data_IF_863222527883
#
_entry.id   IF_863222527883
#
_cell.length_a   1.000
_cell.length_b   1.000
_cell.length_c   1.000
_cell.angle_alpha   90.00
_cell.angle_beta   90.00
_cell.angle_gamma   90.00
#
_symmetry.space_group_name_H-M   'P 1'
#
loop_
_entity.id
_entity.type
_entity.pdbx_description
1 polymer ?
#
# COMPACT_ATOMS: atom_id res chain seq x y z
N UNK A 1 -25.84 -8.09 6.44
CA UNK A 1 -25.20 -7.14 7.39
C UNK A 1 -23.93 -7.73 7.15
N UNK A 2 -23.91 -8.75 7.91
CA UNK A 2 -22.61 -9.85 7.65
C UNK A 2 -22.00 -9.76 6.72
N UNK A 3 -22.23 -9.54 4.97
CA UNK A 3 -21.39 -9.54 3.85
C UNK A 3 -20.53 -8.34 3.86
N UNK A 4 -21.45 -6.86 4.23
CA UNK A 4 -20.86 -6.08 4.10
C UNK A 4 -19.62 -5.91 5.42
N UNK A 5 -19.40 -6.12 5.89
CA UNK A 5 -18.46 -6.29 7.21
C UNK A 5 -17.36 -7.38 7.22
N UNK A 6 -17.41 -8.39 6.04
CA UNK A 6 -16.62 -9.45 5.73
C UNK A 6 -15.92 -8.98 4.67
N UNK A 7 -16.65 -8.14 3.60
CA UNK A 7 -16.13 -7.33 2.08
C UNK A 7 -15.37 -6.26 3.05
N UNK A 8 -15.73 -5.38 3.76
CA UNK A 8 -15.03 -4.32 4.41
C UNK A 8 -13.84 -4.63 5.24
N UNK A 9 -13.71 -6.21 6.00
CA UNK A 9 -12.55 -6.14 6.80
C UNK A 9 -11.47 -6.71 5.96
N UNK A 10 -12.09 -7.87 4.78
CA UNK A 10 -11.38 -8.19 3.43
C UNK A 10 -10.59 -7.01 3.04
N UNK A 11 -11.39 -6.13 3.03
CA UNK A 11 -10.41 -5.10 2.35
C UNK A 11 -9.42 -4.49 2.94
N UNK A 12 -9.73 -4.06 3.94
CA UNK A 12 -8.60 -3.48 4.83
C UNK A 12 -7.21 -4.12 5.47
N UNK A 13 -7.94 -5.66 5.55
CA UNK A 13 -6.34 -6.71 5.36
C UNK A 13 -5.81 -6.50 4.12
N UNK A 14 -6.41 -6.80 3.58
CA UNK A 14 -5.58 -6.39 1.86
C UNK A 14 -4.65 -5.02 1.63
N UNK A 15 -5.40 -4.18 2.14
CA UNK A 15 -4.91 -2.80 2.36
C UNK A 15 -3.58 -2.69 2.84
N UNK A 16 -3.77 -2.99 4.55
CA UNK A 16 -2.56 -3.26 5.20
C UNK A 16 -1.46 -4.49 4.60
N UNK A 17 -1.53 -5.40 4.20
CA UNK A 17 -0.90 -6.19 3.49
C UNK A 17 -0.12 -5.73 2.39
N UNK A 18 -0.66 -4.98 1.32
CA UNK A 18 -0.09 -4.65 0.01
C UNK A 18 0.73 -2.98 0.43
N UNK A 19 0.34 -2.80 1.66
CA UNK A 19 0.37 -1.12 1.75
C UNK A 19 2.41 -1.45 2.38
N UNK A 20 1.56 -2.25 3.69
CA UNK A 20 3.06 -2.45 4.26
C UNK A 20 4.09 -2.24 3.62
N UNK A 21 4.57 -3.30 2.77
CA UNK A 21 5.55 -3.57 1.54
C UNK A 21 6.13 -2.50 0.55
N UNK A 22 4.82 -1.71 0.15
CA UNK A 22 4.87 -1.10 -0.61
C UNK A 22 5.76 0.43 0.08
N UNK A 23 5.14 0.89 1.47
CA UNK A 23 5.87 1.78 2.19
C UNK A 23 7.41 1.01 2.39
N UNK A 24 7.18 0.36 2.68
CA UNK A 24 9.20 -0.48 2.97
C UNK A 24 9.85 -0.23 1.65
N UNK A 25 9.21 -0.62 0.91
CA UNK A 25 10.29 -0.57 -0.59
C UNK A 25 10.55 0.69 -1.39
N UNK A 26 9.60 1.17 -0.92
CA UNK A 26 9.80 2.99 -1.06
C UNK A 26 10.77 3.43 -0.01
N UNK A 27 10.73 3.34 0.94
CA UNK A 27 11.58 3.98 2.15
C UNK A 27 13.69 2.94 1.44
N UNK A 28 12.86 2.07 1.18
CA UNK A 28 14.45 1.36 0.68
C UNK A 28 15.36 2.07 -0.86
N UNK A 29 14.60 2.20 -1.49
CA UNK A 29 14.58 3.07 -2.68
C UNK A 29 15.17 4.70 -2.67
N UNK A 30 13.69 5.30 -1.41
CA UNK A 30 14.73 6.61 -1.14
C UNK A 30 16.13 6.67 -0.69
N UNK A 31 16.07 5.79 0.87
CA UNK A 31 17.19 5.49 0.76
C UNK A 31 18.89 5.37 -0.11
N UNK A 32 18.22 4.79 -0.91
CA UNK A 32 19.21 4.77 -2.01
C UNK A 32 19.66 5.72 -2.84
N UNK A 33 18.87 6.67 -3.17
CA UNK A 33 18.76 8.64 -3.49
C UNK A 33 19.17 9.52 -2.71
N UNK A 34 19.69 8.63 -1.07
CA UNK A 34 20.17 9.57 -0.57
C UNK A 34 18.99 10.08 0.40
N UNK A 35 17.86 10.24 -0.08
CA UNK A 35 16.85 10.63 1.07
C UNK A 35 16.90 9.37 2.13
N UNK A 36 16.74 10.18 3.31
CA UNK A 36 16.90 9.36 4.60
C UNK A 36 15.22 9.60 5.48
N UNK A 37 14.32 9.05 4.80
CA UNK A 37 12.92 9.46 4.80
C UNK A 37 12.21 8.66 5.62
N UNK A 38 11.60 8.62 6.92
CA UNK A 38 11.33 7.87 8.02
C UNK A 38 9.55 7.16 7.52
N UNK A 39 9.25 6.34 8.37
CA UNK A 39 8.23 5.45 7.73
C UNK A 39 6.93 6.07 7.59
N UNK A 40 6.43 7.05 9.15
CA UNK A 40 5.27 8.14 8.43
C UNK A 40 5.26 9.45 7.54
N UNK A 41 6.60 9.66 7.29
CA UNK A 41 6.98 10.51 6.39
C UNK A 41 6.30 9.79 4.76
N UNK A 42 6.78 8.53 4.84
CA UNK A 42 6.69 7.54 3.07
C UNK A 42 5.34 6.97 3.44
N UNK A 43 4.35 7.13 4.24
CA UNK A 43 3.37 5.88 5.26
C UNK A 43 2.23 6.31 3.78
N UNK A 44 1.72 7.70 3.36
CA UNK A 44 1.09 8.37 2.68
C UNK A 44 1.23 8.21 1.30
N UNK A 45 2.56 8.17 0.57
CA UNK A 45 3.30 7.74 -0.45
C UNK A 45 3.15 5.95 -0.47
N UNK A 46 3.40 5.57 0.30
CA UNK A 46 3.44 4.16 0.67
C UNK A 46 1.82 3.36 -0.16
N UNK A 47 0.65 4.32 0.04
CA UNK A 47 -0.85 3.86 0.13
C UNK A 47 -1.02 4.36 -1.57
N UNK A 48 -0.52 5.50 -1.93
CA UNK A 48 -0.38 5.59 -3.24
C UNK A 48 -0.04 4.42 -4.45
N UNK A 49 1.13 4.32 -3.36
CA UNK A 49 2.05 3.45 -4.55
C UNK A 49 1.19 1.83 -4.75
N UNK A 50 0.54 1.27 -3.65
CA UNK A 50 -0.25 0.02 -3.11
C UNK A 50 -1.67 0.28 -4.13
N UNK A 51 -2.17 1.49 -4.41
CA UNK A 51 -3.53 1.78 -5.14
C UNK A 51 -2.70 1.32 -6.53
N UNK A 52 -1.98 2.12 -6.92
CA UNK A 52 -1.28 2.36 -8.62
C UNK A 52 -0.98 0.91 -8.00
N UNK A 53 -0.20 0.27 -7.95
CA UNK A 53 0.04 -1.57 -8.41
C UNK A 53 -0.93 -1.88 -8.19
N UNK A 54 -2.14 -1.89 -7.19
CA UNK A 54 -3.18 -2.77 -7.31
C UNK A 54 -3.93 -2.56 -9.19
N UNK A 55 -3.76 -1.40 -9.08
CA UNK A 55 -4.75 -0.82 -10.14
C UNK A 55 -4.23 -1.31 -11.56
N UNK A 56 -2.76 -1.07 -11.91
CA UNK A 56 -2.25 -1.42 -12.74
C UNK A 56 -2.11 -2.76 -13.19
N UNK A 57 -2.61 -4.00 -11.87
CA UNK A 57 -2.48 -5.48 -12.17
C UNK A 57 -3.64 -5.38 -12.00
N UNK A 58 -4.84 -5.04 -12.06
CA UNK A 58 -6.16 -5.32 -12.37
C UNK A 58 -6.79 -5.79 -13.26
N UNK A 59 -7.38 -6.97 -13.41
CA UNK A 59 -7.69 -7.07 -15.01
C UNK A 59 -9.56 -6.56 -15.02
N UNK A 60 -9.59 -6.32 -15.92
CA UNK A 60 -10.67 -5.77 -16.62
C UNK A 60 -12.22 -6.30 -16.58
N UNK A 61 -11.93 -7.51 -16.66
CA UNK A 61 -13.34 -8.00 -16.94
C UNK A 61 -13.86 -9.19 -15.66
#
# INVERSE_FOLDING_TARGET
>A
MGDFLKSLVAMIVAFVIFTFPATWLFMLFAGNVGWAWGYMEVLPLGILISVLLGGVTSRTW
#
